data_IF_931513421170
#
_entry.id   IF_931513421170
#
_cell.length_a   1.000
_cell.length_b   1.000
_cell.length_c   1.000
_cell.angle_alpha   90.00
_cell.angle_beta   90.00
_cell.angle_gamma   90.00
#
_symmetry.space_group_name_H-M   'P 1'
#
loop_
_entity.id
_entity.type
_entity.pdbx_description
1 polymer ?
#
# COMPACT_ATOMS: atom_id res chain seq x y z
N UNK A 1 2.92 -31.65 12.16
CA UNK A 1 1.86 -31.31 10.98
C UNK A 1 1.68 -30.13 10.98
N UNK A 2 2.30 -28.75 10.37
CA UNK A 2 1.71 -27.65 10.31
C UNK A 2 0.53 -27.62 9.78
N UNK A 3 -0.31 -26.81 10.95
CA UNK A 3 -1.77 -26.85 10.30
C UNK A 3 -2.10 -25.77 9.07
N UNK A 4 -3.09 -25.85 7.98
CA UNK A 4 -3.61 -25.06 7.57
C UNK A 4 -3.92 -23.70 7.92
N UNK A 5 -2.77 -22.37 7.50
CA UNK A 5 -2.89 -21.37 8.33
C UNK A 5 -3.80 -19.85 7.19
N UNK A 6 -4.81 -19.52 7.44
CA UNK A 6 -5.32 -18.86 6.76
C UNK A 6 -4.67 -17.33 6.51
N UNK A 7 -3.87 -17.10 5.23
CA UNK A 7 -2.61 -16.11 5.65
C UNK A 7 -3.66 -14.41 5.29
N UNK A 8 -4.48 -14.58 4.75
CA UNK A 8 -5.71 -13.54 4.30
C UNK A 8 -6.54 -13.39 5.14
N UNK A 9 -7.37 -11.99 5.42
CA UNK A 9 -8.76 -12.32 5.98
C UNK A 9 -10.09 -12.51 5.27
N UNK A 10 -11.06 -12.79 5.91
CA UNK A 10 -12.03 -13.20 5.19
C UNK A 10 -12.21 -11.80 3.62
N UNK A 11 -12.39 -12.55 2.78
CA UNK A 11 -12.82 -11.93 1.33
C UNK A 11 -14.15 -11.36 1.00
N UNK A 12 -14.27 -9.97 1.07
CA UNK A 12 -15.17 -9.13 0.99
C UNK A 12 -14.53 -7.96 1.16
N UNK A 13 -15.78 -7.36 -0.07
CA UNK A 13 -15.06 -5.95 0.09
C UNK A 13 -15.92 -5.06 -0.14
N UNK A 14 -17.02 -5.00 1.03
CA UNK A 14 -17.71 -3.52 0.97
C UNK A 14 -16.94 -3.12 2.61
N UNK A 15 -16.17 -3.43 2.95
CA UNK A 15 -15.56 -2.94 4.12
C UNK A 15 -14.33 -2.07 4.01
N UNK A 16 -13.55 -1.20 4.46
CA UNK A 16 -12.52 -0.48 4.74
C UNK A 16 -11.79 -0.35 6.21
N UNK A 17 -12.60 -1.06 6.82
CA UNK A 17 -12.15 -0.99 8.54
C UNK A 17 -10.85 -2.02 8.43
N UNK A 18 -10.30 -1.24 9.21
CA UNK A 18 -8.54 -1.92 9.68
C UNK A 18 -8.82 -2.38 11.41
N UNK A 19 -8.74 -3.30 12.14
CA UNK A 19 -8.66 -3.19 13.59
C UNK A 19 -7.95 -2.43 14.04
N UNK A 20 -7.75 -1.83 15.01
CA UNK A 20 -6.83 -1.27 15.70
C UNK A 20 -5.37 -2.23 15.83
N UNK A 21 -5.19 -3.15 15.92
CA UNK A 21 -4.69 -4.29 16.50
C UNK A 21 -3.67 -4.24 15.31
N UNK A 22 -4.14 -4.57 13.84
CA UNK A 22 -3.44 -4.91 12.84
C UNK A 22 -2.94 -3.18 11.96
N UNK A 23 -3.95 -2.08 12.89
CA UNK A 23 -2.92 -0.73 12.05
C UNK A 23 -1.50 -0.39 13.01
N UNK A 24 -1.65 -0.97 14.36
CA UNK A 24 -0.20 -1.33 14.97
C UNK A 24 0.76 -2.05 14.77
N UNK A 25 0.66 -3.40 14.42
CA UNK A 25 1.10 -4.05 14.03
C UNK A 25 2.11 -3.94 12.79
N UNK A 26 1.15 -3.11 11.31
CA UNK A 26 1.48 -2.67 10.15
C UNK A 26 2.58 -1.40 10.57
N UNK A 27 1.81 -0.44 11.20
CA UNK A 27 2.64 0.35 12.01
C UNK A 27 4.40 0.13 12.50
N UNK A 28 4.33 -0.51 13.24
CA UNK A 28 5.32 -0.62 13.84
C UNK A 28 6.34 -1.84 12.57
N UNK A 29 5.81 -2.48 11.76
CA UNK A 29 6.58 -3.30 11.14
C UNK A 29 6.80 -2.30 9.59
N UNK A 30 6.26 -0.98 9.48
CA UNK A 30 6.83 0.44 8.59
C UNK A 30 7.83 0.50 9.48
N UNK A 31 7.73 1.18 10.60
CA UNK A 31 8.76 2.20 11.28
C UNK A 31 10.12 1.03 11.26
N UNK A 32 10.13 -0.41 11.92
CA UNK A 32 11.17 -1.40 12.05
C UNK A 32 11.73 -1.54 10.51
N UNK A 33 11.32 -1.61 9.55
CA UNK A 33 11.64 -1.66 7.86
C UNK A 33 12.32 -0.41 7.04
N UNK A 34 11.55 0.49 7.55
CA UNK A 34 11.60 1.37 6.81
C UNK A 34 11.77 3.06 7.58
N UNK A 35 11.57 3.02 8.59
CA UNK A 35 12.18 4.24 9.79
C UNK A 35 10.52 5.30 9.96
N UNK A 36 11.23 5.87 10.74
CA UNK A 36 9.25 6.44 11.49
C UNK A 36 9.34 7.14 10.19
N UNK A 37 10.25 7.96 9.58
CA UNK A 37 9.51 8.92 8.07
C UNK A 37 8.38 8.80 7.54
N UNK A 38 8.22 7.17 7.11
CA UNK A 38 7.34 6.23 6.49
C UNK A 38 6.22 6.05 7.10
N UNK A 39 5.92 6.39 8.32
CA UNK A 39 4.90 6.19 8.81
C UNK A 39 4.15 7.66 9.20
N UNK A 40 3.12 7.71 8.92
CA UNK A 40 2.25 8.85 9.08
C UNK A 40 1.86 8.78 11.03
N UNK A 41 2.00 10.40 11.28
CA UNK A 41 1.94 10.50 13.22
C UNK A 41 0.67 10.15 13.55
N UNK A 42 -0.76 10.12 12.73
CA UNK A 42 -1.64 9.32 13.28
C UNK A 42 -1.95 8.10 12.35
N UNK A 43 -2.19 6.98 13.24
CA UNK A 43 -2.91 5.79 12.03
C UNK A 43 -3.95 6.61 11.13
N UNK A 44 -3.93 5.79 10.07
CA UNK A 44 -5.11 5.96 8.80
C UNK A 44 -6.55 5.50 9.22
N UNK A 45 -7.54 6.74 8.99
CA UNK A 45 -8.62 6.12 8.91
C UNK A 45 -9.40 6.11 7.14
N UNK A 46 -10.05 5.37 7.41
CA UNK A 46 -10.80 5.62 5.78
C UNK A 46 -12.28 5.05 5.72
N UNK A 47 -12.82 6.42 5.38
CA UNK A 47 -14.46 6.22 5.52
C UNK A 47 -15.34 5.50 4.91
N UNK A 48 -15.54 4.33 5.61
CA UNK A 48 -16.92 3.34 4.73
C UNK A 48 -17.82 3.62 4.30
N UNK A 49 -18.69 3.85 3.73
CA UNK A 49 -19.40 4.04 2.59
C UNK A 49 -21.03 3.79 3.31
N UNK A 50 -21.87 4.76 3.42
CA UNK A 50 -23.11 4.84 4.36
C UNK A 50 -23.57 3.29 3.62
N UNK A 51 -23.67 2.50 4.58
CA UNK A 51 -24.40 1.27 4.46
C UNK A 51 -23.93 -0.19 4.28
N UNK A 52 -22.14 0.10 4.86
CA UNK A 52 -21.66 -1.59 4.74
C UNK A 52 -21.77 -1.57 6.19
N UNK A 53 -21.81 -3.26 6.92
CA UNK A 53 -22.13 -3.46 7.96
C UNK A 53 -20.86 -3.21 8.45
N UNK A 54 -20.56 -3.13 9.85
CA UNK A 54 -19.64 -2.52 10.63
C UNK A 54 -18.83 -3.60 11.02
N UNK A 55 -19.35 -4.62 10.88
CA UNK A 55 -19.11 -6.24 10.99
C UNK A 55 -17.39 -6.80 10.53
N UNK A 56 -17.36 -6.29 9.56
CA UNK A 56 -16.29 -6.94 8.48
C UNK A 56 -15.53 -5.99 8.55
N UNK A 57 -14.03 -6.70 7.98
CA UNK A 57 -12.77 -5.91 8.38
C UNK A 57 -12.30 -5.95 6.43
N UNK A 58 -11.59 -4.85 6.04
CA UNK A 58 -10.94 -4.69 4.61
C UNK A 58 -10.11 -6.04 4.30
N UNK A 59 -9.72 -6.75 3.08
CA UNK A 59 -8.75 -7.76 3.28
C UNK A 59 -7.51 -7.02 2.88
N UNK A 60 -6.87 -7.95 4.07
CA UNK A 60 -5.52 -7.75 4.35
C UNK A 60 -4.96 -9.45 5.17
N UNK A 61 -3.27 -9.08 5.00
CA UNK A 61 -2.76 -10.05 5.67
C UNK A 61 -3.08 -10.62 6.34
N UNK A 62 -3.00 -11.72 7.51
CA UNK A 62 -3.45 -12.28 8.79
C UNK A 62 -2.54 -11.71 9.77
N UNK A 63 -1.23 -11.55 9.29
CA UNK A 63 -0.15 -11.30 9.87
C UNK A 63 0.77 -10.12 8.70
N UNK A 64 1.27 -9.32 8.75
CA UNK A 64 2.17 -8.37 8.19
C UNK A 64 2.98 -8.69 8.14
N UNK A 65 4.05 -9.61 9.42
CA UNK A 65 5.32 -10.23 9.48
C UNK A 65 5.36 -11.25 8.23
N UNK A 66 4.53 -12.19 8.05
CA UNK A 66 4.34 -13.15 6.94
C UNK A 66 4.55 -12.39 5.43
N UNK A 67 5.71 -11.84 5.62
CA UNK A 67 5.86 -11.13 3.93
C UNK A 67 6.00 -11.90 2.71
N UNK A 68 5.54 -11.55 1.58
CA UNK A 68 5.42 -12.23 0.09
C UNK A 68 6.66 -13.16 0.36
N UNK A 69 8.09 -12.68 0.79
CA UNK A 69 8.88 -13.24 0.39
C UNK A 69 9.44 -15.16 0.92
N UNK A 70 8.44 -14.40 2.37
CA UNK A 70 8.66 -16.03 3.41
C UNK A 70 7.52 -16.91 3.01
N UNK A 71 6.66 -16.50 2.66
CA UNK A 71 5.49 -17.57 2.40
C UNK A 71 5.21 -17.89 0.83
N UNK A 72 6.99 -17.82 0.02
CA UNK A 72 6.91 -18.33 -1.41
C UNK A 72 6.63 -19.55 -1.55
N UNK A 73 7.58 -20.17 -1.25
CA UNK A 73 8.07 -21.50 -1.07
C UNK A 73 6.55 -22.36 -0.40
N UNK A 74 5.57 -21.76 0.07
CA UNK A 74 4.47 -22.32 0.54
C UNK A 74 3.20 -22.36 -0.14
N UNK A 75 3.27 -21.50 -1.17
CA UNK A 75 2.04 -20.75 -2.10
C UNK A 75 2.13 -21.20 -3.94
N UNK A 76 1.23 -21.51 -4.57
CA UNK A 76 1.21 -21.52 -6.21
C UNK A 76 1.57 -20.09 -6.69
N UNK A 77 2.39 -20.35 -7.55
CA UNK A 77 2.22 -18.88 -8.76
C UNK A 77 1.35 -17.77 -8.46
N UNK A 78 0.42 -18.15 -8.60
CA UNK A 78 -1.39 -17.41 -8.35
C UNK A 78 -1.47 -16.79 -7.36
N UNK A 79 -1.65 -17.93 -6.40
CA UNK A 79 -1.73 -16.92 -4.89
C UNK A 79 -0.58 -16.32 -4.45
N UNK A 80 0.72 -16.63 -4.76
CA UNK A 80 2.09 -16.17 -4.41
C UNK A 80 1.56 -14.43 -4.93
N UNK A 81 1.10 -14.26 -6.18
CA UNK A 81 0.38 -12.80 -7.05
C UNK A 81 -0.13 -12.44 -6.09
N UNK A 82 -1.08 -13.10 -6.17
CA UNK A 82 -2.59 -12.65 -4.91
C UNK A 82 -2.13 -12.03 -3.37
N UNK A 83 -1.39 -12.55 -3.15
CA UNK A 83 -1.19 -12.59 -1.62
C UNK A 83 -0.29 -11.23 -1.96
N UNK A 84 1.05 -11.40 -2.90
CA UNK A 84 1.93 -10.09 -2.53
C UNK A 84 1.14 -8.64 -2.73
N UNK A 85 0.38 -8.32 -3.80
CA UNK A 85 -0.90 -7.71 -4.02
C UNK A 85 -1.92 -7.02 -2.58
N UNK A 86 -2.30 -7.99 -2.33
CA UNK A 86 -2.84 -7.82 -0.66
C UNK A 86 -2.08 -7.18 0.02
N UNK A 87 -0.88 -7.68 0.22
CA UNK A 87 0.09 -7.51 1.41
C UNK A 87 0.57 -6.05 1.16
N UNK A 88 0.81 -5.90 0.02
CA UNK A 88 1.46 -4.23 -0.50
C UNK A 88 0.49 -3.53 -0.61
N UNK A 89 -1.05 -3.83 -0.90
CA UNK A 89 -1.98 -2.38 -0.84
C UNK A 89 -1.97 -2.51 0.81
N UNK A 90 -2.58 -3.35 1.48
CA UNK A 90 -2.61 -3.11 2.72
C UNK A 90 -1.09 -2.72 3.38
N UNK A 91 0.46 -2.64 3.19
CA UNK A 91 1.09 -1.48 4.03
C UNK A 91 1.42 -0.63 3.39
N UNK A 92 1.27 -0.28 2.25
CA UNK A 92 0.69 0.78 1.53
C UNK A 92 -0.46 1.97 1.78
N UNK A 93 -1.44 1.36 2.69
CA UNK A 93 -2.53 1.51 2.86
C UNK A 93 -2.35 2.76 4.39
N UNK A 94 -0.88 2.01 5.10
CA UNK A 94 -0.70 2.27 6.24
C UNK A 94 0.50 3.55 6.42
N UNK A 95 1.22 3.67 5.25
CA UNK A 95 2.48 4.61 5.03
C UNK A 95 1.62 6.00 4.91
N UNK A 96 3.02 6.48 4.89
CA UNK A 96 3.02 8.41 4.79
C UNK A 96 2.79 8.65 3.22
N UNK A 97 1.99 9.28 2.83
CA UNK A 97 2.15 9.85 1.51
C UNK A 97 2.93 10.12 0.77
N UNK A 98 3.23 9.67 -0.52
CA UNK A 98 4.33 10.38 -1.67
C UNK A 98 4.38 11.34 -1.57
N UNK A 99 5.46 12.41 -1.43
CA UNK A 99 5.44 13.85 -1.89
C UNK A 99 6.41 13.98 -2.89
N UNK A 100 5.72 15.05 -4.21
CA UNK A 100 6.67 15.75 -4.88
C UNK A 100 6.58 16.61 -5.42
N UNK A 101 7.54 17.00 -5.89
CA UNK A 101 8.29 18.66 -6.56
C UNK A 101 7.57 18.38 -7.81
N UNK A 102 6.47 19.04 -8.16
CA UNK A 102 6.24 19.36 -9.43
C UNK A 102 6.64 20.96 -9.64
N UNK A 103 7.26 20.67 -11.22
CA UNK A 103 7.58 22.17 -11.94
C UNK A 103 6.53 21.91 -13.45
N UNK A 104 5.98 23.10 -13.60
CA UNK A 104 5.45 23.44 -14.43
C UNK A 104 5.73 24.90 -15.28
N UNK A 105 6.23 24.54 -16.36
CA UNK A 105 6.71 25.57 -17.54
C UNK A 105 5.65 26.27 -18.44
N UNK A 106 5.77 27.30 -18.19
CA UNK A 106 4.42 27.71 -19.45
C UNK A 106 5.56 28.83 -20.71
N UNK A 107 5.37 28.51 -21.85
CA UNK A 107 6.01 29.05 -23.10
C UNK A 107 4.74 29.71 -24.05
N UNK A 108 5.55 30.73 -24.21
CA UNK A 108 4.19 31.96 -24.62
C UNK A 108 5.22 32.25 -26.20
N UNK A 109 4.32 31.57 -27.23
CA UNK A 109 5.24 32.21 -28.31
C UNK A 109 4.16 32.54 -29.47
N UNK A 110 4.08 33.83 -29.65
CA UNK A 110 3.28 35.21 -30.10
C UNK A 110 1.89 34.56 -29.38
N UNK A 111 0.70 34.38 -30.35
CA UNK A 111 -0.11 33.87 -29.92
C UNK A 111 -0.74 32.64 -29.57
N UNK A 112 0.53 31.66 -29.83
CA UNK A 112 0.42 30.15 -28.95
C UNK A 112 1.20 30.50 -27.54
N UNK A 113 1.04 29.31 -26.77
CA UNK A 113 1.41 28.75 -25.55
C UNK A 113 1.71 27.48 -25.68
N UNK A 114 2.55 26.75 -24.96
CA UNK A 114 2.88 25.62 -24.93
C UNK A 114 3.51 25.31 -23.48
N UNK A 115 2.54 24.02 -23.35
CA UNK A 115 2.94 23.43 -21.65
C UNK A 115 4.01 22.50 -21.25
N UNK A 116 4.68 22.47 -20.06
CA UNK A 116 5.14 21.48 -19.83
C UNK A 116 4.98 21.49 -18.66
N UNK A 117 5.22 20.03 -18.04
CA UNK A 117 5.09 19.53 -16.48
C UNK A 117 6.21 18.40 -16.56
N UNK A 118 6.88 18.30 -15.05
CA UNK A 118 7.22 17.18 -14.95
C UNK A 118 6.96 16.94 -13.06
N UNK A 119 6.76 15.87 -12.49
CA UNK A 119 6.64 15.43 -11.35
C UNK A 119 7.89 14.86 -10.82
N UNK A 120 8.88 15.35 -10.75
CA UNK A 120 10.08 13.84 -9.70
C UNK A 120 9.41 13.68 -8.83
N UNK A 121 9.84 12.44 -8.48
CA UNK A 121 9.35 11.87 -6.87
C UNK A 121 10.52 12.54 -6.06
N UNK A 122 10.62 13.25 -5.09
CA UNK A 122 11.18 13.50 -4.45
C UNK A 122 11.91 12.11 -3.48
N UNK A 123 12.91 12.43 -3.15
CA UNK A 123 14.15 11.14 -2.57
C UNK A 123 13.23 10.60 -1.21
N UNK A 124 11.98 11.35 -0.08
CA UNK A 124 11.91 11.16 1.01
C UNK A 124 10.48 9.98 0.64
N UNK A 125 10.25 10.34 -0.66
CA UNK A 125 8.89 9.52 -0.91
C UNK A 125 9.65 7.82 -1.88
N UNK A 126 10.51 7.10 -1.09
CA UNK A 126 11.13 5.72 -1.09
C UNK A 126 9.24 4.96 -1.09
N UNK A 127 8.47 5.20 -0.69
CA UNK A 127 7.07 4.61 -0.99
C UNK A 127 6.60 4.30 -2.24
N UNK A 128 6.74 5.08 -3.21
CA UNK A 128 6.57 5.15 -4.61
C UNK A 128 7.41 3.58 -5.08
N UNK A 129 8.95 3.92 -4.72
CA UNK A 129 9.64 3.03 -5.31
C UNK A 129 9.34 1.70 -4.55
N UNK A 130 9.17 1.57 -3.41
CA UNK A 130 8.11 0.42 -3.03
C UNK A 130 7.10 -0.18 -3.65
N UNK A 131 6.13 0.71 -3.67
CA UNK A 131 4.79 0.52 -4.72
C UNK A 131 5.40 0.49 -5.82
N UNK A 132 6.38 1.01 -6.44
CA UNK A 132 6.50 0.67 -8.54
C UNK A 132 7.99 -0.58 -8.00
N UNK A 133 8.32 -0.82 -7.18
CA UNK A 133 9.36 -2.09 -6.98
C UNK A 133 8.24 -3.55 -7.06
N UNK A 134 7.81 -3.06 -6.08
CA UNK A 134 6.11 -4.57 -5.96
C UNK A 134 5.53 -4.46 -6.89
N UNK A 135 5.10 -3.25 -7.68
CA UNK A 135 3.80 -3.39 -8.37
C UNK A 135 4.75 -3.57 -10.42
N UNK A 136 5.69 -3.48 -10.61
CA UNK A 136 6.75 -3.42 -11.78
C UNK A 136 7.18 -5.08 -11.80
N UNK A 137 6.68 -6.16 -11.40
CA UNK A 137 6.35 -7.06 -11.58
C UNK A 137 5.33 -7.55 -12.16
N UNK A 138 4.30 -6.43 -11.66
CA UNK A 138 3.00 -7.01 -12.92
C UNK A 138 2.68 -6.58 -14.04
N UNK A 139 3.54 -6.96 -15.01
CA UNK A 139 2.65 -6.65 -16.31
C UNK A 139 1.38 -7.13 -16.56
N UNK A 140 0.80 -5.71 -16.96
CA UNK A 140 -0.81 -6.36 -17.45
C UNK A 140 -0.72 -7.10 -18.88
#
# INVERSE_FOLDING_TARGET
GHGTVGLITYMRTDSLRISDEAQAAARSFVTGRYGAGYCPAAPRQYKTKAGAQDAHEAIRPSDVDLTPERVKSDLTSEQYRLYRLIWSRFLASQMSNAVYDSVSVELGAGAHSFRASASPLLVKARYAQVIAALLCGIRW
#
